data_IF_996923520199
#
_entry.id   IF_996923520199
#
_cell.length_a   1.000
_cell.length_b   1.000
_cell.length_c   1.000
_cell.angle_alpha   90.00
_cell.angle_beta   90.00
_cell.angle_gamma   90.00
#
_symmetry.space_group_name_H-M   'P 1'
#
loop_
_entity.id
_entity.type
_entity.pdbx_description
1 polymer ?
#
# COMPACT_ATOMS: atom_id res chain seq x y z
N UNK A 1 11.88 -2.92 14.91
CA UNK A 1 11.49 -2.82 13.22
C UNK A 1 12.83 -2.39 12.35
N UNK A 2 13.36 -2.61 11.18
CA UNK A 2 14.17 -1.76 10.59
C UNK A 2 13.52 -1.97 9.35
N UNK A 3 13.36 -0.45 8.65
CA UNK A 3 12.31 -0.82 7.52
C UNK A 3 13.48 0.52 6.56
N UNK A 4 13.67 0.22 4.98
CA UNK A 4 14.25 0.76 3.97
C UNK A 4 13.42 0.91 3.01
N UNK A 5 13.18 1.97 2.03
CA UNK A 5 12.34 2.80 0.99
C UNK A 5 13.68 2.93 -0.12
N UNK A 6 13.13 2.22 -1.13
CA UNK A 6 13.98 2.20 -2.42
C UNK A 6 12.70 2.92 -3.26
N UNK A 7 13.14 3.94 -3.98
CA UNK A 7 12.10 4.20 -5.21
C UNK A 7 12.87 3.59 -6.55
N UNK A 8 11.68 3.16 -7.05
CA UNK A 8 12.08 2.35 -8.47
C UNK A 8 11.65 3.05 -9.27
N UNK A 9 10.51 3.65 -9.23
CA UNK A 9 9.90 4.24 -9.96
C UNK A 9 9.53 5.96 -9.51
N UNK A 10 8.75 6.66 -9.96
CA UNK A 10 8.13 8.02 -9.80
C UNK A 10 6.73 8.00 -9.22
N UNK A 11 6.43 6.74 -9.52
CA UNK A 11 5.35 5.93 -8.60
C UNK A 11 5.23 4.72 -7.92
N UNK A 12 6.34 4.14 -8.24
CA UNK A 12 6.54 2.91 -7.21
C UNK A 12 7.62 2.76 -6.58
N UNK A 13 7.42 2.61 -5.52
CA UNK A 13 8.66 1.79 -4.54
C UNK A 13 8.64 0.75 -3.87
N UNK A 14 10.02 0.08 -3.43
CA UNK A 14 10.27 -1.44 -2.91
C UNK A 14 10.62 -0.28 -1.31
N UNK A 15 9.90 -1.54 -0.62
CA UNK A 15 9.75 -0.85 0.75
C UNK A 15 10.61 -2.68 1.61
N UNK A 16 11.75 -2.88 1.99
CA UNK A 16 12.58 -3.53 2.38
C UNK A 16 12.49 -3.32 4.16
N UNK A 17 11.70 -4.81 4.64
CA UNK A 17 11.46 -4.52 6.05
C UNK A 17 12.36 -5.72 6.83
N UNK A 18 13.18 -5.63 7.34
CA UNK A 18 13.74 -6.14 9.06
C UNK A 18 12.86 -6.37 10.56
N UNK A 19 12.50 -7.38 10.71
CA UNK A 19 11.86 -7.68 11.54
C UNK A 19 12.44 -8.62 12.75
N UNK A 20 12.85 -8.13 13.76
CA UNK A 20 13.86 -8.98 14.88
C UNK A 20 12.97 -10.21 15.21
N UNK A 21 12.95 -11.43 15.80
CA UNK A 21 12.37 -12.49 16.64
C UNK A 21 11.34 -11.97 17.65
N UNK A 22 12.10 -11.11 18.48
CA UNK A 22 11.55 -10.54 19.60
C UNK A 22 10.11 -9.03 18.87
N UNK A 23 10.54 -8.88 18.21
CA UNK A 23 8.74 -8.27 17.11
C UNK A 23 7.73 -9.39 16.86
N UNK A 24 8.43 -10.59 15.97
CA UNK A 24 7.62 -11.60 15.58
C UNK A 24 6.94 -12.40 16.81
N UNK A 25 7.55 -12.45 17.69
CA UNK A 25 7.31 -13.59 18.93
C UNK A 25 5.56 -13.20 19.36
N UNK A 26 4.97 -12.01 19.71
CA UNK A 26 3.48 -11.74 19.73
C UNK A 26 2.81 -12.30 18.79
N UNK A 27 3.14 -12.87 17.31
CA UNK A 27 2.33 -13.75 16.26
C UNK A 27 2.42 -14.82 16.50
N UNK A 28 4.04 -15.33 16.51
CA UNK A 28 4.25 -16.57 16.65
C UNK A 28 3.46 -17.29 18.10
N UNK A 29 2.91 -16.38 19.03
CA UNK A 29 2.34 -16.47 20.48
C UNK A 29 1.04 -16.99 20.18
N UNK A 30 0.48 -15.73 18.75
CA UNK A 30 -0.97 -15.67 18.10
C UNK A 30 -1.38 -17.07 17.57
N UNK A 31 0.11 -17.38 16.82
CA UNK A 31 -0.18 -18.70 15.79
C UNK A 31 -0.36 -19.98 16.59
N UNK A 32 0.43 -19.94 17.83
CA UNK A 32 0.30 -21.83 18.38
C UNK A 32 -0.99 -21.17 19.01
N UNK A 33 -2.14 -20.18 19.66
CA UNK A 33 -3.31 -20.25 19.84
C UNK A 33 -4.34 -20.57 18.90
N UNK A 34 -3.95 -19.85 17.95
CA UNK A 34 -4.89 -20.18 16.58
C UNK A 34 -4.97 -21.66 15.96
N UNK A 35 -4.01 -21.66 16.30
CA UNK A 35 -3.59 -23.76 15.72
C UNK A 35 -4.28 -24.33 16.70
N UNK A 36 -3.91 -24.47 18.08
CA UNK A 36 -4.08 -25.22 18.93
C UNK A 36 -6.07 -25.27 19.68
N UNK A 37 -6.94 -23.98 18.64
CA UNK A 37 -8.60 -23.78 18.56
C UNK A 37 -8.70 -25.06 17.48
N UNK A 38 -7.60 -24.47 16.43
CA UNK A 38 -8.18 -25.41 14.96
C UNK A 38 -8.07 -26.82 15.19
N UNK A 39 -6.89 -27.67 15.53
CA UNK A 39 -6.79 -29.23 15.77
C UNK A 39 -6.98 -29.48 16.85
N UNK A 40 -7.79 -30.74 16.65
CA UNK A 40 -7.95 -31.54 17.69
C UNK A 40 -6.37 -32.80 17.96
N UNK A 41 -6.42 -32.73 18.98
CA UNK A 41 -5.19 -34.08 19.60
C UNK A 41 -6.19 -34.59 20.80
N UNK A 42 -6.22 -36.12 20.71
CA UNK A 42 -6.56 -36.49 21.93
C UNK A 42 -5.80 -37.08 22.98
N UNK A 43 -6.71 -36.15 24.48
CA UNK A 43 -5.80 -36.49 25.63
C UNK A 43 -5.64 -35.11 25.93
N UNK A 44 -6.05 -33.82 24.85
CA UNK A 44 -5.71 -32.50 25.25
C UNK A 44 -7.04 -31.79 24.62
N UNK A 45 -7.50 -30.68 25.75
CA UNK A 45 -8.78 -29.80 25.28
C UNK A 45 -8.49 -29.05 24.28
N UNK A 46 -9.39 -28.03 23.12
CA UNK A 46 -9.39 -27.63 22.48
C UNK A 46 -8.96 -26.07 22.65
N UNK A 47 -7.53 -25.28 22.53
CA UNK A 47 -7.36 -24.31 23.13
C UNK A 47 -6.27 -24.64 23.89
N UNK A 48 -6.33 -25.33 24.38
CA UNK A 48 -4.98 -25.75 25.50
C UNK A 48 -4.21 -26.88 25.49
N UNK A 49 -4.17 -26.97 24.23
CA UNK A 49 -2.81 -27.55 23.90
C UNK A 49 -1.06 -27.00 23.89
N UNK A 50 -0.62 -27.63 24.77
CA UNK A 50 1.09 -27.14 25.04
C UNK A 50 1.62 -27.53 23.20
N UNK A 51 2.28 -25.58 23.11
CA UNK A 51 3.59 -25.83 22.51
C UNK A 51 4.29 -27.10 21.66
N UNK A 52 4.80 -27.57 22.30
CA UNK A 52 5.73 -28.99 22.33
C UNK A 52 4.74 -29.95 21.90
N UNK A 53 3.58 -30.22 21.71
CA UNK A 53 2.70 -31.04 21.58
C UNK A 53 2.36 -30.32 19.56
N UNK A 54 2.18 -29.25 19.72
CA UNK A 54 1.61 -28.59 18.35
C UNK A 54 2.89 -28.59 17.50
N UNK A 55 4.29 -28.51 17.55
CA UNK A 55 5.28 -28.62 17.14
C UNK A 55 5.99 -30.20 16.94
N UNK A 56 5.34 -31.20 17.47
CA UNK A 56 5.43 -32.41 17.15
C UNK A 56 4.17 -32.85 16.04
N UNK A 57 3.00 -32.08 15.96
CA UNK A 57 2.07 -32.72 15.45
C UNK A 57 1.82 -32.14 14.36
N UNK A 58 1.97 -30.99 13.86
CA UNK A 58 1.99 -29.86 13.00
C UNK A 58 3.07 -29.54 12.12
N UNK A 59 4.72 -29.28 13.02
CA UNK A 59 5.93 -28.76 12.94
C UNK A 59 5.55 -27.45 13.17
N UNK A 60 6.97 -27.13 13.60
CA UNK A 60 7.41 -25.79 13.93
C UNK A 60 7.43 -24.80 12.77
N UNK A 61 7.85 -25.40 11.67
CA UNK A 61 7.88 -24.76 10.32
C UNK A 61 6.23 -24.10 10.28
N UNK A 62 4.93 -24.91 9.95
CA UNK A 62 3.94 -24.30 9.65
C UNK A 62 3.70 -23.41 10.36
N UNK A 63 4.13 -23.24 11.92
CA UNK A 63 3.52 -22.38 12.66
C UNK A 63 4.18 -21.26 12.66
N UNK A 64 5.28 -21.27 12.28
CA UNK A 64 6.15 -19.94 11.77
C UNK A 64 5.38 -19.33 10.55
N UNK A 65 5.50 -20.25 9.61
CA UNK A 65 4.83 -19.72 8.27
C UNK A 65 2.84 -19.08 8.60
N UNK A 66 2.30 -19.54 9.67
CA UNK A 66 1.36 -19.26 9.87
C UNK A 66 1.61 -17.95 10.48
N UNK A 67 2.75 -17.46 11.69
CA UNK A 67 2.44 -16.36 12.09
C UNK A 67 3.48 -15.40 11.56
N UNK A 68 4.15 -15.57 10.59
CA UNK A 68 4.23 -14.62 9.56
C UNK A 68 3.46 -14.21 8.42
N UNK A 69 2.53 -14.97 8.16
CA UNK A 69 1.52 -14.73 7.22
C UNK A 69 0.43 -13.72 7.77
N UNK A 70 0.59 -14.14 9.09
CA UNK A 70 -0.59 -13.24 10.03
C UNK A 70 -0.19 -12.04 10.78
N UNK A 71 0.99 -12.07 10.94
CA UNK A 71 2.01 -10.75 11.30
C UNK A 71 2.21 -10.17 10.17
N UNK A 72 2.40 -10.22 8.31
CA UNK A 72 3.17 -9.76 8.11
C UNK A 72 2.83 -8.35 6.84
N UNK A 73 0.97 -8.32 7.55
CA UNK A 73 0.22 -7.31 7.09
C UNK A 73 0.08 -5.88 8.24
N UNK A 74 1.03 -6.47 9.60
CA UNK A 74 0.81 -5.74 10.46
C UNK A 74 2.05 -4.57 10.21
N UNK A 75 3.46 -5.41 9.84
CA UNK A 75 4.53 -5.08 9.89
C UNK A 75 4.95 -4.28 8.68
N UNK A 76 4.09 -4.56 7.83
CA UNK A 76 4.11 -3.63 6.32
C UNK A 76 3.18 -2.35 6.86
N UNK A 77 2.17 -2.78 7.17
CA UNK A 77 1.02 -0.94 8.04
C UNK A 77 2.27 -0.70 8.97
N UNK A 78 3.11 -0.68 9.53
CA UNK A 78 3.76 -0.15 10.66
C UNK A 78 5.28 0.12 10.01
N UNK A 79 5.69 -0.17 8.66
CA UNK A 79 6.47 0.10 7.92
C UNK A 79 6.25 1.51 7.29
N UNK A 80 5.00 1.22 6.17
CA UNK A 80 4.31 2.28 5.74
C UNK A 80 3.57 3.52 6.57
N UNK A 81 3.61 3.38 7.53
CA UNK A 81 3.15 4.41 8.51
C UNK A 81 4.96 5.18 8.58
N UNK A 82 5.88 5.13 9.14
CA UNK A 82 7.06 4.84 9.71
C UNK A 82 8.21 5.86 8.43
N UNK A 83 7.56 5.43 7.24
CA UNK A 83 8.48 5.89 5.79
C UNK A 83 7.16 6.68 5.34
N UNK A 84 6.19 7.33 5.78
CA UNK A 84 5.00 8.28 5.80
C UNK A 84 4.30 8.12 4.11
N UNK A 85 4.46 6.46 3.69
CA UNK A 85 3.95 6.41 2.23
C UNK A 85 2.48 6.09 2.40
N UNK A 86 2.20 6.70 0.82
CA UNK A 86 0.44 6.58 0.70
C UNK A 86 0.56 5.65 -0.55
N UNK A 87 0.38 4.59 0.04
CA UNK A 87 0.15 3.31 -0.90
C UNK A 87 -1.43 3.80 -1.51
N UNK A 88 -1.25 3.39 -2.77
CA UNK A 88 -2.83 3.34 -3.85
C UNK A 88 -3.35 2.16 -4.25
N UNK A 89 -2.54 1.27 -3.73
CA UNK A 89 -3.25 -0.34 -4.22
C UNK A 89 -2.12 -1.39 -3.16
N UNK A 90 -2.49 -2.81 -3.12
CA UNK A 90 -2.59 -3.86 -2.51
C UNK A 90 -0.61 -3.89 -2.51
N UNK A 91 0.04 -3.90 -2.00
CA UNK A 91 1.65 -4.28 -2.30
C UNK A 91 1.64 -5.69 -2.24
N UNK A 92 2.39 -6.16 -3.10
CA UNK A 92 2.96 -7.26 -4.22
C UNK A 92 4.10 -7.75 -3.08
N UNK A 93 4.22 -8.61 -1.89
CA UNK A 93 5.39 -9.18 -0.97
C UNK A 93 5.56 -10.32 -0.86
N UNK A 94 7.05 -10.09 -0.96
CA UNK A 94 7.76 -11.45 -1.19
C UNK A 94 8.63 -11.65 0.43
N UNK A 95 8.83 -12.45 0.72
CA UNK A 95 9.15 -12.83 1.87
C UNK A 95 10.87 -13.46 1.77
N UNK A 96 12.35 -12.86 2.04
CA UNK A 96 13.47 -13.61 1.36
C UNK A 96 14.22 -14.03 2.40
N UNK A 97 13.66 -13.65 3.69
CA UNK A 97 14.63 -14.58 4.51
C UNK A 97 13.93 -14.89 5.82
N UNK A 98 13.58 -16.11 6.25
CA UNK A 98 12.76 -16.51 6.78
C UNK A 98 13.68 -17.06 8.55
N UNK A 99 13.45 -17.12 9.95
CA UNK A 99 14.18 -17.33 10.86
C UNK A 99 14.58 -18.86 10.78
N UNK A 100 15.60 -18.90 11.32
CA UNK A 100 15.90 -20.62 11.27
C UNK A 100 14.65 -21.22 12.45
N UNK A 101 14.61 -22.67 11.99
CA UNK A 101 13.33 -23.13 12.88
C UNK A 101 13.62 -23.79 14.34
N UNK A 102 14.91 -23.84 14.40
CA UNK A 102 15.77 -23.96 15.69
C UNK A 102 16.27 -23.29 16.87
N UNK A 103 16.52 -21.68 16.28
CA UNK A 103 16.95 -20.51 16.91
C UNK A 103 15.73 -19.73 17.42
N UNK A 104 15.65 -19.40 18.57
CA UNK A 104 15.21 -18.04 19.55
C UNK A 104 15.70 -17.00 18.76
N UNK A 105 16.55 -16.93 18.17
CA UNK A 105 17.61 -16.08 17.57
C UNK A 105 16.78 -15.87 16.14
N UNK A 106 16.79 -14.80 15.30
CA UNK A 106 16.54 -14.63 13.99
C UNK A 106 16.32 -13.37 13.36
N UNK A 107 16.34 -12.41 12.30
CA UNK A 107 15.61 -12.14 11.30
C UNK A 107 14.25 -12.18 10.41
N UNK A 108 13.34 -12.37 10.52
CA UNK A 108 12.41 -11.86 9.11
C UNK A 108 12.67 -10.66 8.37
N UNK A 109 13.34 -11.16 7.29
CA UNK A 109 13.17 -9.87 5.72
C UNK A 109 12.48 -10.61 5.11
N UNK A 110 11.18 -9.35 4.51
CA UNK A 110 10.67 -9.37 3.53
C UNK A 110 10.38 -7.87 2.86
N UNK A 111 10.43 -8.21 1.56
CA UNK A 111 10.46 -6.87 0.32
C UNK A 111 9.09 -6.97 -0.22
N UNK A 112 7.98 -5.69 0.22
CA UNK A 112 7.35 -4.76 -0.79
C UNK A 112 7.41 -4.26 -1.49
N UNK A 113 6.59 -4.43 -2.63
CA UNK A 113 6.68 -3.53 -3.74
C UNK A 113 5.12 -3.31 -4.25
N UNK A 114 5.12 -1.99 -3.48
CA UNK A 114 3.82 -0.69 -4.00
C UNK A 114 3.82 0.33 -4.56
N UNK A 115 2.54 0.41 -5.26
CA UNK A 115 2.17 1.78 -6.13
C UNK A 115 1.75 2.72 -4.94
N UNK A 116 2.97 4.41 -5.30
CA UNK A 116 2.62 5.35 -4.35
C UNK A 116 2.28 6.69 -4.80
N UNK A 117 1.35 7.62 -4.48
CA UNK A 117 1.26 8.50 -4.79
C UNK A 117 2.50 10.23 -5.28
N UNK A 118 2.92 10.14 -6.31
CA UNK A 118 4.24 10.63 -6.60
C UNK A 118 3.92 11.92 -6.10
N UNK A 119 5.09 12.46 -5.44
CA UNK A 119 5.33 14.19 -5.13
C UNK A 119 4.74 14.86 -6.67
N UNK A 120 3.81 15.75 -6.63
CA UNK A 120 3.35 16.42 -7.64
C UNK A 120 4.37 17.70 -7.39
N UNK A 121 5.36 18.55 -8.02
CA UNK A 121 5.74 19.98 -7.88
C UNK A 121 5.47 20.57 -8.70
N UNK A 122 4.53 21.47 -8.42
CA UNK A 122 3.51 22.29 -9.38
C UNK A 122 4.48 23.67 -10.02
N UNK A 123 4.60 23.63 -10.99
CA UNK A 123 5.35 25.16 -11.66
C UNK A 123 4.71 26.29 -10.67
N UNK A 124 5.66 27.21 -10.72
CA UNK A 124 5.90 28.87 -10.39
C UNK A 124 4.49 29.30 -11.92
N UNK A 125 3.04 29.22 -11.33
CA UNK A 125 1.66 30.02 -12.06
C UNK A 125 2.43 30.94 -12.67
N UNK A 126 3.10 32.34 -12.30
CA UNK A 126 3.50 33.33 -12.44
C UNK A 126 4.86 33.39 -13.62
N UNK A 127 5.26 31.62 -13.52
CA UNK A 127 5.76 31.91 -14.78
C UNK A 127 5.24 31.73 -16.19
N UNK A 128 3.76 31.52 -16.19
CA UNK A 128 3.44 30.83 -17.31
C UNK A 128 2.81 31.73 -17.90
N UNK A 129 3.15 32.03 -19.04
CA UNK A 129 2.77 33.43 -20.00
C UNK A 129 2.06 33.05 -20.58
N UNK A 130 0.85 33.30 -21.14
CA UNK A 130 -0.60 32.97 -21.92
C UNK A 130 -0.62 34.02 -23.07
N UNK A 131 -0.08 34.11 -24.28
CA UNK A 131 -0.08 34.73 -25.41
C UNK A 131 -1.51 34.56 -25.88
N UNK A 132 -1.96 35.84 -26.39
CA UNK A 132 -3.91 35.85 -26.04
C UNK A 132 -3.65 36.53 -27.74
N UNK A 133 -4.26 35.99 -28.29
CA UNK A 133 -4.71 36.88 -29.81
C UNK A 133 -5.65 38.02 -29.47
N UNK A 134 -5.15 39.12 -29.96
CA UNK A 134 -6.05 40.41 -29.70
C UNK A 134 -7.39 39.97 -30.84
N UNK A 135 -8.43 40.42 -29.83
CA UNK A 135 -9.85 40.39 -30.55
C UNK A 135 -10.16 41.52 -31.80
N UNK A 136 -10.18 41.74 -32.68
CA UNK A 136 -10.36 42.55 -33.62
C UNK A 136 -11.80 42.02 -34.21
N UNK A 137 -12.65 43.38 -33.42
CA UNK A 137 -14.02 43.60 -34.21
C UNK A 137 -13.84 43.98 -35.76
N UNK A 138 -14.43 43.30 -36.71
CA UNK A 138 -14.58 43.80 -37.90
C UNK A 138 -15.64 44.56 -37.99
N UNK A 139 -16.08 45.51 -39.13
CA UNK A 139 -17.09 46.30 -39.48
C UNK A 139 -18.16 45.10 -40.14
N UNK A 140 -17.98 43.79 -41.01
CA UNK A 140 -18.48 42.49 -41.13
C UNK A 140 -19.24 41.88 -40.10
N UNK A 141 -18.64 41.89 -38.47
CA UNK A 141 -19.19 41.20 -37.52
C UNK A 141 -19.94 41.90 -37.02
N UNK A 142 -19.56 43.84 -36.54
CA UNK A 142 -20.65 44.77 -36.66
C UNK A 142 -22.08 44.61 -37.64
N UNK A 143 -21.73 44.53 -38.67
CA UNK A 143 -23.07 44.24 -39.51
C UNK A 143 -24.06 42.66 -39.56
N UNK A 144 -22.78 42.13 -39.29
CA UNK A 144 -23.82 40.65 -39.18
C UNK A 144 -24.37 40.55 -37.49
N UNK A 145 -24.12 41.01 -36.20
CA UNK A 145 -24.54 41.40 -35.75
C UNK A 145 -26.04 42.33 -35.48
N UNK A 146 -26.03 43.41 -35.97
CA UNK A 146 -26.90 44.19 -36.66
C UNK A 146 -28.14 43.42 -37.56
N UNK A 147 -27.78 42.60 -38.52
CA UNK A 147 -28.63 42.12 -39.25
C UNK A 147 -29.80 41.20 -38.25
N UNK A 148 -28.52 40.33 -37.73
CA UNK A 148 -29.24 39.33 -36.53
C UNK A 148 -30.37 40.10 -35.87
N UNK A 149 -30.21 41.60 -35.22
CA UNK A 149 -30.92 42.07 -34.48
C UNK A 149 -32.28 42.41 -35.29
N UNK A 150 -32.26 43.03 -36.61
CA UNK A 150 -33.28 43.22 -37.80
C UNK A 150 -33.82 42.07 -37.61
N UNK A 151 -33.60 41.00 -37.66
CA UNK A 151 -34.82 39.61 -38.33
C UNK A 151 -35.43 39.32 -36.48
N UNK A 152 -34.64 39.49 -35.57
CA UNK A 152 -35.16 39.11 -34.39
C UNK A 152 -36.72 39.92 -33.95
N UNK A 153 -36.52 41.68 -34.55
CA UNK A 153 -37.52 42.30 -34.52
C UNK A 153 -37.82 42.55 -35.66
N UNK A 154 -38.04 41.95 -36.67
CA UNK A 154 -38.93 41.74 -37.92
C UNK A 154 -40.30 41.06 -37.68
N UNK A 155 -41.06 41.94 -37.91
CA UNK A 155 -42.53 41.42 -38.39
C UNK A 155 -42.55 41.01 -39.75
N UNK A 156 -43.39 39.48 -39.80
CA UNK A 156 -43.92 39.34 -41.23
C UNK A 156 -45.55 39.88 -41.21
N UNK A 157 -45.22 40.80 -42.34
CA UNK A 157 -46.01 41.53 -42.86
C UNK A 157 -46.73 40.81 -44.45
#
# INVERSE_FOLDING_TARGET
MKSAVESLDATKVKLTVEVSYDELKPSIDHAYKHIAESVNVPGFRKGKIPPRIIDQRVGRGAVLEHAINEGLSGFYAEAVRDNKLRPLGQPEVEVTKVPELTATEGELHFTAEVEVRPEITVPELDSITLTVDDVEVTDEDVTGRLDALRERFGSLS
#
